data_IF_286476876041
#
_entry.id   IF_286476876041
#
_cell.length_a   1.000
_cell.length_b   1.000
_cell.length_c   1.000
_cell.angle_alpha   90.00
_cell.angle_beta   90.00
_cell.angle_gamma   90.00
#
_symmetry.space_group_name_H-M   'P 1'
#
loop_
_entity.id
_entity.type
_entity.pdbx_description
1 polymer ?
#
# COMPACT_ATOMS: atom_id res chain seq x y z
N UNK A 1 0.21 -21.48 3.57
CA UNK A 1 1.37 -20.61 5.11
C UNK A 1 0.75 -20.95 5.84
N UNK A 2 1.20 -21.58 7.24
CA UNK A 2 0.51 -21.53 8.17
C UNK A 2 0.30 -20.27 9.20
N UNK A 3 -0.50 -19.76 9.81
CA UNK A 3 -0.45 -18.72 10.82
C UNK A 3 -1.11 -19.74 12.46
N UNK A 4 0.10 -19.28 13.31
CA UNK A 4 -0.34 -19.96 14.64
C UNK A 4 -1.47 -18.89 14.92
N UNK A 5 -2.22 -19.24 16.32
CA UNK A 5 -2.81 -18.19 17.11
C UNK A 5 -1.69 -17.25 17.59
N UNK A 6 -0.60 -17.56 18.40
CA UNK A 6 0.40 -16.33 18.76
C UNK A 6 0.94 -15.27 17.47
N UNK A 7 0.89 -15.33 16.26
CA UNK A 7 0.86 -14.83 14.92
C UNK A 7 0.08 -13.90 15.25
N UNK A 8 -1.34 -14.44 14.86
CA UNK A 8 -2.59 -13.58 14.87
C UNK A 8 -2.91 -12.98 16.07
N UNK A 9 -2.70 -13.09 17.06
CA UNK A 9 -2.60 -12.40 18.72
C UNK A 9 -2.11 -11.40 18.77
N UNK A 10 -0.80 -11.72 18.97
CA UNK A 10 0.10 -10.67 18.81
C UNK A 10 -0.07 -9.24 17.37
N UNK A 11 -0.33 -9.97 16.53
CA UNK A 11 -0.71 -8.88 15.27
C UNK A 11 -1.72 -8.26 15.65
N UNK A 12 -2.61 -8.33 16.49
CA UNK A 12 -3.87 -7.87 16.56
C UNK A 12 -3.61 -6.94 17.72
N UNK A 13 -2.95 -7.48 18.63
CA UNK A 13 -2.41 -6.51 20.16
C UNK A 13 -1.52 -5.10 19.46
N UNK A 14 -0.90 -5.59 18.42
CA UNK A 14 0.27 -4.76 17.67
C UNK A 14 -0.89 -3.29 16.87
N UNK A 15 -1.44 -4.03 16.27
CA UNK A 15 -2.28 -3.09 15.82
C UNK A 15 -3.12 -2.04 16.77
N UNK A 16 -3.80 -2.82 17.54
CA UNK A 16 -4.71 -2.03 18.37
C UNK A 16 -3.85 -0.81 19.35
N UNK A 17 -2.34 -1.11 19.81
CA UNK A 17 -1.71 -0.50 20.79
C UNK A 17 -0.68 0.59 19.35
N UNK A 18 -0.65 0.53 18.34
CA UNK A 18 -0.33 1.43 17.46
C UNK A 18 -1.32 2.19 16.47
N UNK A 19 -2.58 2.02 16.89
CA UNK A 19 -3.92 2.73 16.53
C UNK A 19 -4.12 3.68 17.89
N UNK A 20 -4.35 2.81 19.09
CA UNK A 20 -5.00 3.47 19.49
C UNK A 20 -6.45 3.03 20.03
N UNK A 21 -6.59 1.97 19.57
CA UNK A 21 -7.51 1.43 19.50
C UNK A 21 -8.15 1.51 21.29
N UNK A 22 -9.50 1.68 21.13
CA UNK A 22 -10.16 1.62 22.73
C UNK A 22 -11.65 0.80 22.04
N UNK A 23 -12.61 0.61 23.47
CA UNK A 23 -14.04 0.37 23.64
C UNK A 23 -14.78 1.40 22.72
N UNK A 24 -14.47 2.66 22.59
CA UNK A 24 -15.55 3.41 22.48
C UNK A 24 -15.30 3.37 20.28
N UNK A 25 -14.29 3.39 20.17
CA UNK A 25 -14.08 3.38 18.56
C UNK A 25 -14.76 1.78 17.66
N UNK A 26 -15.47 2.54 17.17
CA UNK A 26 -16.50 2.05 16.25
C UNK A 26 -15.74 1.97 14.86
N UNK A 27 -15.42 0.76 14.22
CA UNK A 27 -14.75 0.45 12.95
C UNK A 27 -15.60 0.09 11.88
N UNK A 28 -15.40 1.06 10.43
CA UNK A 28 -16.51 0.30 9.34
C UNK A 28 -15.31 -0.95 8.50
N UNK A 29 -16.06 -1.97 8.33
CA UNK A 29 -14.99 -3.14 8.12
C UNK A 29 -15.76 -3.17 6.29
N UNK A 30 -14.87 -2.48 5.31
CA UNK A 30 -14.79 -2.79 3.80
C UNK A 30 -14.58 -3.73 3.01
N UNK A 31 -13.18 -4.01 3.97
CA UNK A 31 -12.28 -5.20 3.41
C UNK A 31 -12.73 -6.86 3.67
N UNK A 32 -12.27 -7.14 2.62
CA UNK A 32 -13.25 -8.39 2.81
C UNK A 32 -11.95 -9.43 3.57
N UNK A 33 -13.16 -10.15 4.90
CA UNK A 33 -12.39 -11.68 6.36
C UNK A 33 -12.14 -12.20 5.58
N UNK A 34 -11.69 -13.00 4.09
CA UNK A 34 -11.24 -13.65 3.76
C UNK A 34 -9.30 -13.73 3.63
N UNK A 35 -9.31 -11.91 3.62
CA UNK A 35 -8.08 -11.12 3.49
C UNK A 35 -7.30 -10.85 5.35
N UNK A 36 -6.41 -11.10 5.52
CA UNK A 36 -5.67 -10.69 6.57
C UNK A 36 -5.93 -9.16 7.24
N UNK A 37 -5.56 -7.72 5.65
CA UNK A 37 -6.30 -6.70 6.20
C UNK A 37 -7.70 -6.38 6.92
N UNK A 38 -9.17 -7.18 6.47
CA UNK A 38 -10.13 -7.70 6.89
C UNK A 38 -10.24 -8.04 8.68
N UNK A 39 -9.62 -9.39 8.41
CA UNK A 39 -9.90 -10.09 9.19
C UNK A 39 -8.85 -9.95 10.85
N UNK A 40 -7.59 -9.92 10.43
CA UNK A 40 -6.68 -9.33 11.97
C UNK A 40 -6.44 -7.93 11.60
N UNK A 41 -6.48 -6.91 10.54
CA UNK A 41 -6.34 -5.66 10.94
C UNK A 41 -7.40 -4.79 11.66
N UNK A 42 -8.50 -5.32 10.92
CA UNK A 42 -9.50 -4.68 11.49
C UNK A 42 -10.45 -5.63 12.64
N UNK A 43 -10.69 -6.28 12.01
CA UNK A 43 -12.09 -7.54 12.82
C UNK A 43 -10.93 -7.50 14.12
N UNK A 44 -9.73 -8.49 14.42
CA UNK A 44 -9.36 -8.98 15.27
C UNK A 44 -8.98 -7.69 15.95
N UNK A 45 -8.05 -6.66 15.93
CA UNK A 45 -7.61 -5.47 16.28
C UNK A 45 -8.65 -4.99 16.87
N UNK A 46 -10.01 -4.90 16.68
CA UNK A 46 -11.02 -4.49 17.00
C UNK A 46 -11.55 -5.13 18.39
N UNK A 47 -11.83 -5.97 17.92
CA UNK A 47 -12.53 -6.95 18.89
C UNK A 47 -11.43 -7.52 20.42
N UNK A 48 -10.24 -7.13 19.95
CA UNK A 48 -9.05 -7.48 21.19
C UNK A 48 -8.90 -6.14 22.06
N UNK A 49 -9.64 -4.84 21.76
CA UNK A 49 -9.07 -3.81 22.16
C UNK A 49 -10.91 -3.24 22.75
N UNK A 50 -12.02 -4.11 22.51
CA UNK A 50 -13.31 -3.74 22.87
C UNK A 50 -13.94 -3.04 22.09
N UNK A 51 -13.47 -3.23 21.30
CA UNK A 51 -14.28 -1.74 19.99
C UNK A 51 -15.38 -2.44 19.37
N UNK A 52 -15.85 -2.33 18.76
CA UNK A 52 -16.94 -2.74 17.67
C UNK A 52 -16.44 -2.44 16.03
N UNK A 53 -17.29 -3.22 15.15
CA UNK A 53 -17.22 -3.41 13.97
C UNK A 53 -18.29 -3.07 13.31
N UNK A 54 -18.47 -2.60 12.10
CA UNK A 54 -20.21 -3.08 11.37
C UNK A 54 -19.11 -3.42 10.25
N UNK A 55 -19.68 -4.63 9.70
CA UNK A 55 -19.29 -5.66 8.63
C UNK A 55 -20.39 -5.27 7.95
N UNK A 56 -19.60 -4.72 6.39
CA UNK A 56 -20.33 -4.63 5.64
C UNK A 56 -20.39 -5.85 4.52
N UNK A 57 -21.57 -5.98 3.69
CA UNK A 57 -21.45 -7.28 2.60
C UNK A 57 -20.28 -6.95 1.68
N UNK A 58 -19.47 -6.07 1.43
CA UNK A 58 -18.61 -5.57 0.40
C UNK A 58 -18.26 -3.87 0.34
N UNK A 59 -17.35 -3.69 -0.45
CA UNK A 59 -16.86 -2.47 -0.90
C UNK A 59 -17.91 -1.45 -1.70
N UNK A 60 -18.70 -0.48 -1.27
CA UNK A 60 -19.68 0.17 -2.11
C UNK A 60 -19.47 2.04 -1.54
N UNK A 61 -18.67 2.50 -3.02
CA UNK A 61 -18.17 3.67 -2.63
C UNK A 61 -19.75 4.53 -2.32
N UNK A 62 -20.36 4.79 -3.06
CA UNK A 62 -22.02 5.41 -3.36
C UNK A 62 -23.03 5.37 -1.50
N UNK A 63 -22.53 4.32 -1.01
CA UNK A 63 -23.27 4.29 0.27
C UNK A 63 -22.14 4.17 1.42
N UNK A 64 -20.79 4.42 0.87
CA UNK A 64 -19.91 4.90 2.48
C UNK A 64 -19.89 6.14 3.26
N UNK A 65 -20.88 6.83 2.60
CA UNK A 65 -20.56 8.58 3.42
C UNK A 65 -22.02 8.32 4.56
N UNK A 66 -23.20 8.09 3.52
CA UNK A 66 -24.62 7.54 4.57
C UNK A 66 -24.08 6.43 5.74
N UNK A 67 -23.32 5.68 5.75
CA UNK A 67 -23.37 4.26 6.32
C UNK A 67 -22.24 4.88 7.54
N UNK A 68 -21.52 5.34 7.00
CA UNK A 68 -20.42 6.35 8.04
C UNK A 68 -20.58 7.21 9.12
N UNK A 69 -21.86 7.89 8.64
CA UNK A 69 -22.77 8.59 8.95
C UNK A 69 -23.64 8.53 10.51
N UNK A 70 -24.36 7.32 9.61
CA UNK A 70 -25.57 6.98 10.40
C UNK A 70 -24.92 5.98 11.59
N UNK A 71 -23.95 5.13 11.58
CA UNK A 71 -23.30 4.21 12.28
C UNK A 71 -22.47 4.96 13.04
N UNK A 72 -21.89 6.32 12.97
CA UNK A 72 -21.22 7.45 13.96
C UNK A 72 -19.46 6.32 13.89
N UNK A 73 -19.51 6.06 12.64
CA UNK A 73 -17.95 5.18 12.81
C UNK A 73 -16.85 6.13 13.16
N UNK A 74 -15.84 5.73 13.82
CA UNK A 74 -14.72 6.53 13.98
C UNK A 74 -13.79 6.29 13.58
N UNK A 75 -13.43 4.94 13.03
CA UNK A 75 -12.37 5.09 11.57
C UNK A 75 -12.79 3.76 10.45
N UNK A 76 -11.95 3.70 9.69
CA UNK A 76 -12.08 2.90 8.31
C UNK A 76 -10.79 2.40 7.73
N UNK A 77 -10.68 1.16 7.05
CA UNK A 77 -9.13 0.94 6.36
C UNK A 77 -9.78 0.18 5.69
N UNK A 78 -8.57 0.36 3.80
CA UNK A 78 -9.32 0.50 3.05
C UNK A 78 -7.60 0.14 2.32
N UNK A 79 -7.94 -0.13 1.18
CA UNK A 79 -6.60 0.03 -0.03
C UNK A 79 -7.01 0.93 -0.88
N UNK A 80 -6.00 1.92 -1.66
CA UNK A 80 -6.04 2.97 -2.26
C UNK A 80 -7.02 3.53 -3.03
N UNK A 81 -7.00 1.97 -3.93
CA UNK A 81 -8.58 2.08 -5.06
C UNK A 81 -9.64 2.34 -4.30
N UNK A 82 -9.77 1.84 -2.87
CA UNK A 82 -11.09 2.22 -2.33
C UNK A 82 -10.96 3.56 -1.62
N UNK A 83 -9.74 4.19 -1.37
CA UNK A 83 -10.10 5.43 -0.97
C UNK A 83 -9.64 6.59 -2.06
N UNK A 84 -10.04 6.26 -3.24
CA UNK A 84 -10.10 7.17 -4.24
C UNK A 84 -11.90 7.06 -4.78
N UNK A 85 -12.08 5.67 -4.96
CA UNK A 85 -13.59 5.64 -4.75
C UNK A 85 -14.28 6.61 -3.62
N UNK A 86 -14.26 6.53 -2.24
CA UNK A 86 -14.97 7.23 -1.29
C UNK A 86 -14.78 8.85 -1.61
N UNK A 87 -13.13 9.00 -2.01
CA UNK A 87 -12.69 10.74 -2.09
C UNK A 87 -13.73 11.11 -3.59
N UNK A 88 -13.29 10.31 -4.29
CA UNK A 88 -14.78 10.86 -5.52
C UNK A 88 -16.09 11.19 -5.14
N UNK A 89 -16.66 10.58 -3.92
CA UNK A 89 -17.84 10.47 -3.87
C UNK A 89 -18.19 11.54 -2.11
N UNK A 90 -16.85 11.94 -1.69
CA UNK A 90 -16.85 12.58 -0.68
C UNK A 90 -16.48 14.29 -1.24
N UNK A 91 -16.45 14.14 -2.59
CA UNK A 91 -16.10 16.24 -2.98
C UNK A 91 -17.50 16.43 -3.73
N UNK A 92 -17.86 15.25 -3.87
CA UNK A 92 -19.68 15.68 -4.40
C UNK A 92 -20.44 16.05 -3.06
N UNK A 93 -20.37 15.92 -2.05
CA UNK A 93 -20.91 16.13 -0.62
C UNK A 93 -19.71 16.44 0.57
N UNK A 94 -19.30 17.32 0.11
CA UNK A 94 -18.14 18.26 1.08
C UNK A 94 -18.46 17.90 2.57
N UNK A 95 -19.63 18.93 2.60
CA UNK A 95 -20.34 18.68 3.81
C UNK A 95 -20.49 17.94 4.76
N UNK A 96 -20.83 16.71 4.18
CA UNK A 96 -21.32 15.15 4.99
C UNK A 96 -19.69 15.09 5.26
N UNK A 97 -18.56 14.57 4.03
CA UNK A 97 -17.32 14.23 4.66
C UNK A 97 -16.87 14.75 5.83
N UNK A 98 -16.56 16.27 5.38
CA UNK A 98 -16.51 17.07 6.80
C UNK A 98 -16.67 16.84 8.11
N UNK A 99 -17.86 16.36 7.94
CA UNK A 99 -18.99 16.35 9.26
C UNK A 99 -18.73 14.98 10.02
N UNK A 100 -18.35 13.61 9.25
CA UNK A 100 -17.69 12.77 10.06
C UNK A 100 -17.06 12.55 10.81
N UNK A 101 -17.88 11.63 12.08
CA UNK A 101 -17.17 11.65 13.38
C UNK A 101 -15.32 10.60 13.38
N UNK A 102 -14.56 10.51 11.91
CA UNK A 102 -13.82 10.20 11.76
C UNK A 102 -12.55 10.73 12.82
N UNK A 103 -12.09 9.56 13.46
CA UNK A 103 -11.13 9.89 14.80
C UNK A 103 -9.83 9.71 13.43
N UNK A 104 -9.43 9.24 12.88
CA UNK A 104 -8.47 8.20 11.57
C UNK A 104 -9.31 7.48 10.28
N UNK A 105 -8.03 7.61 8.84
CA UNK A 105 -8.07 6.91 7.73
C UNK A 105 -6.92 5.75 7.60
N UNK A 106 -7.53 4.85 7.65
CA UNK A 106 -5.95 4.19 7.44
C UNK A 106 -5.71 2.97 6.06
N UNK A 107 -4.63 3.56 5.62
CA UNK A 107 -4.64 2.88 4.12
C UNK A 107 -3.29 2.04 4.30
N UNK A 108 -3.55 0.36 3.93
CA UNK A 108 -2.59 -0.51 3.81
C UNK A 108 -2.78 -1.27 3.00
N UNK A 109 -1.80 -2.51 2.44
CA UNK A 109 -2.33 -3.67 1.53
C UNK A 109 -1.48 -3.62 0.01
N UNK A 110 -1.28 -1.62 -0.24
CA UNK A 110 -1.09 -1.21 -1.44
C UNK A 110 -0.14 0.21 -0.77
N UNK A 111 0.74 0.78 -2.03
CA UNK A 111 1.04 2.00 -1.26
C UNK A 111 0.18 3.02 -1.43
N UNK A 112 -0.07 4.15 -0.34
CA UNK A 112 -0.80 5.09 -1.04
C UNK A 112 0.05 6.39 -1.88
N UNK A 113 -0.49 6.42 -3.02
CA UNK A 113 0.09 7.68 -3.25
C UNK A 113 -0.16 9.02 -2.48
N UNK A 114 1.23 9.80 -2.46
CA UNK A 114 1.24 10.80 -1.84
C UNK A 114 0.16 11.98 -1.96
N UNK A 115 -0.29 12.39 -2.98
CA UNK A 115 -1.21 13.07 -3.38
C UNK A 115 -2.82 12.75 -2.69
N UNK A 116 -3.28 11.27 -3.06
CA UNK A 116 -4.08 10.42 -2.30
C UNK A 116 -4.21 10.59 -0.43
N UNK A 117 -3.30 10.81 -0.09
CA UNK A 117 -2.98 11.06 1.48
C UNK A 117 -3.49 12.16 1.45
N UNK A 118 -2.47 13.23 1.06
CA UNK A 118 -2.93 14.81 1.43
C UNK A 118 -4.48 14.80 1.03
N UNK A 119 -5.22 14.75 0.10
CA UNK A 119 -6.61 14.91 -0.24
C UNK A 119 -7.69 14.16 0.63
N UNK A 120 -7.19 12.72 0.96
CA UNK A 120 -8.05 12.65 2.45
C UNK A 120 -8.00 13.27 3.50
N UNK A 121 -6.71 13.16 4.06
CA UNK A 121 -6.31 14.55 5.28
C UNK A 121 -6.74 15.73 4.88
N UNK A 122 -6.85 16.41 4.08
CA UNK A 122 -8.09 17.45 3.18
C UNK A 122 -9.22 17.55 3.53
N UNK A 123 -9.82 16.50 2.92
CA UNK A 123 -11.50 16.42 2.45
C UNK A 123 -12.42 15.90 4.00
N UNK A 124 -11.72 14.82 4.52
CA UNK A 124 -11.91 14.31 5.77
C UNK A 124 -11.79 15.03 7.39
N UNK A 125 -10.75 16.40 6.85
CA UNK A 125 -10.14 16.59 8.16
C UNK A 125 -9.84 15.53 9.51
N UNK A 126 -9.21 14.58 8.94
CA UNK A 126 -8.99 14.01 9.98
C UNK A 126 -7.45 13.09 9.69
N UNK A 127 -6.82 12.56 11.04
CA UNK A 127 -5.34 11.69 10.62
C UNK A 127 -5.97 10.85 9.43
N UNK A 128 -4.72 10.33 8.42
CA UNK A 128 -4.01 9.53 7.47
C UNK A 128 -3.44 8.73 7.98
N UNK A 129 -3.50 7.79 7.92
CA UNK A 129 -2.44 6.59 8.51
C UNK A 129 -2.01 5.44 6.92
N UNK A 130 -0.52 5.49 6.73
CA UNK A 130 -0.25 4.28 5.53
C UNK A 130 0.48 3.24 7.33
N UNK A 131 0.38 1.76 6.50
CA UNK A 131 1.15 1.08 7.10
C UNK A 131 1.20 0.11 5.91
N UNK A 132 2.13 -1.00 6.37
CA UNK A 132 2.77 -1.68 5.49
C UNK A 132 2.94 -3.12 6.29
N UNK A 133 2.38 -4.23 5.65
CA UNK A 133 2.32 -5.52 6.00
C UNK A 133 2.06 -6.38 5.51
N UNK A 134 1.97 -7.75 6.07
CA UNK A 134 2.45 -8.68 4.41
C UNK A 134 1.26 -10.26 5.06
N UNK A 135 0.74 -10.80 4.51
CA UNK A 135 0.54 -12.12 5.37
C UNK A 135 1.09 -13.18 6.05
N UNK A 136 2.47 -13.10 5.89
CA UNK A 136 3.90 -13.61 6.48
C UNK A 136 3.85 -13.34 7.86
N UNK A 137 3.72 -11.72 8.19
CA UNK A 137 3.63 -11.22 9.18
C UNK A 137 2.05 -10.94 10.08
N UNK A 138 1.22 -12.10 9.52
CA UNK A 138 -0.02 -11.41 10.22
C UNK A 138 -0.49 -10.27 10.02
N UNK A 139 -0.38 -9.80 9.01
CA UNK A 139 -0.61 -8.29 8.34
C UNK A 139 0.67 -6.90 9.15
N UNK A 140 0.57 -6.83 10.35
CA UNK A 140 1.45 -5.21 10.06
C UNK A 140 2.31 -5.69 10.64
N UNK A 141 3.66 -4.47 9.87
CA UNK A 141 4.92 -4.52 10.09
C UNK A 141 5.37 -3.27 11.01
N UNK A 142 5.24 -2.36 9.59
CA UNK A 142 5.36 -1.59 9.95
C UNK A 142 3.92 -0.11 9.93
N UNK A 143 3.43 0.89 10.56
CA UNK A 143 2.13 2.17 10.83
C UNK A 143 2.81 3.57 10.92
N UNK A 144 2.02 4.55 9.94
CA UNK A 144 2.39 5.69 10.81
C UNK A 144 2.08 5.84 11.95
N UNK A 145 2.60 6.54 13.11
CA UNK A 145 2.12 7.07 14.17
C UNK A 145 0.59 7.65 14.54
N UNK A 146 -0.02 7.06 15.22
CA UNK A 146 -0.82 7.86 16.07
C UNK A 146 -0.67 9.66 16.03
N UNK A 147 -1.36 10.26 16.20
CA UNK A 147 -1.27 12.43 16.79
C UNK A 147 -0.40 11.61 17.94
N UNK A 148 0.20 12.56 19.01
CA UNK A 148 0.68 13.92 18.34
C UNK A 148 1.93 13.96 17.10
N UNK A 149 2.40 12.24 16.97
CA UNK A 149 3.17 12.44 16.38
C UNK A 149 3.22 12.63 15.02
N UNK A 150 4.32 12.50 13.94
CA UNK A 150 3.83 13.22 12.43
C UNK A 150 3.49 11.84 11.76
N UNK A 151 2.81 12.07 11.00
CA UNK A 151 2.29 10.93 9.83
C UNK A 151 3.21 11.71 8.37
N UNK A 152 3.88 10.54 8.00
CA UNK A 152 4.69 11.26 6.50
C UNK A 152 3.82 10.51 5.26
N UNK A 153 3.47 11.63 4.50
CA UNK A 153 3.31 11.26 3.00
C UNK A 153 4.10 10.07 2.42
N UNK A 154 3.97 9.33 2.07
CA UNK A 154 4.71 7.79 1.08
C UNK A 154 5.24 7.35 1.66
N UNK A 155 5.56 7.33 3.39
CA UNK A 155 6.22 6.72 3.91
C UNK A 155 5.18 5.99 4.55
N UNK A 156 5.53 4.34 4.95
CA UNK A 156 4.65 2.99 5.69
C UNK A 156 4.95 3.13 7.34
N UNK A 157 5.37 4.76 7.53
CA UNK A 157 5.76 4.47 9.08
C UNK A 157 6.76 4.18 9.51
N UNK A 158 7.05 4.09 11.32
CA UNK A 158 8.13 3.39 12.05
C UNK A 158 7.42 1.70 12.37
N UNK A 159 8.46 0.66 13.15
CA UNK A 159 8.20 -0.50 13.14
C UNK A 159 6.82 -0.28 14.22
N UNK A 160 6.07 -1.37 13.96
CA UNK A 160 4.80 -1.25 14.74
C UNK A 160 4.45 -2.81 14.91
N UNK A 161 5.22 -3.97 15.63
CA UNK A 161 5.19 -4.78 16.33
C UNK A 161 6.81 -5.66 16.17
N UNK A 162 6.55 -6.63 15.36
CA UNK A 162 7.92 -7.10 14.74
C UNK A 162 9.19 -5.84 14.86
N UNK A 163 10.29 -6.21 14.75
CA UNK A 163 11.46 -5.86 14.63
C UNK A 163 11.54 -5.77 12.95
N UNK A 164 11.97 -4.66 12.43
CA UNK A 164 12.16 -4.40 11.16
C UNK A 164 13.67 -3.91 10.73
N UNK A 165 14.72 -4.30 10.09
CA UNK A 165 15.30 -3.92 9.40
C UNK A 165 15.81 -3.84 7.89
N UNK A 166 16.77 -3.16 7.08
CA UNK A 166 17.17 -3.39 5.76
C UNK A 166 18.50 -3.61 5.93
N UNK A 167 18.42 -4.87 5.28
CA UNK A 167 19.85 -5.49 4.79
C UNK A 167 20.28 -5.65 3.45
N UNK A 168 21.59 -5.87 3.04
CA UNK A 168 22.17 -6.13 1.50
C UNK A 168 21.63 -7.34 1.06
N UNK A 169 22.66 -7.44 -0.08
CA UNK A 169 22.62 -8.92 -0.50
C UNK A 169 23.08 -9.98 0.34
N UNK A 170 24.04 -9.68 1.10
CA UNK A 170 25.05 -10.29 2.01
C UNK A 170 24.52 -10.46 3.22
N UNK A 171 23.35 -10.14 3.77
CA UNK A 171 22.68 -10.25 4.98
C UNK A 171 22.60 -9.18 5.98
N UNK A 172 23.74 -8.37 5.84
CA UNK A 172 24.26 -7.14 6.43
C UNK A 172 23.13 -6.32 6.70
N UNK A 173 22.86 -5.74 8.06
CA UNK A 173 22.10 -4.72 8.25
C UNK A 173 22.37 -3.17 7.77
N UNK A 174 21.73 -2.92 7.14
CA UNK A 174 22.03 -1.54 6.61
C UNK A 174 21.78 -0.34 7.55
N UNK A 175 22.63 0.87 7.72
CA UNK A 175 22.08 2.00 8.28
C UNK A 175 21.41 2.78 7.83
N UNK A 176 20.35 3.67 8.43
CA UNK A 176 19.40 4.70 7.92
C UNK A 176 19.98 5.42 6.71
N UNK A 177 19.19 5.54 5.88
CA UNK A 177 19.28 6.38 4.51
C UNK A 177 20.10 5.24 3.49
N UNK A 178 20.19 4.20 3.69
CA UNK A 178 20.71 3.02 2.32
C UNK A 178 19.82 2.43 2.67
N UNK A 179 19.71 1.73 0.87
CA UNK A 179 18.70 0.79 0.73
C UNK A 179 18.84 -0.70 0.74
N UNK A 180 18.03 -1.44 0.96
CA UNK A 180 18.45 -2.74 0.58
C UNK A 180 16.66 -3.43 0.84
N UNK A 181 16.94 -4.84 1.21
CA UNK A 181 15.80 -5.93 1.01
C UNK A 181 15.32 -5.08 2.82
N UNK A 182 13.63 -4.97 2.93
CA UNK A 182 13.11 -4.77 4.07
C UNK A 182 12.97 -6.26 4.82
N UNK A 183 13.49 -6.59 6.01
CA UNK A 183 13.57 -8.01 6.75
C UNK A 183 12.92 -7.63 8.05
N UNK A 184 12.14 -8.87 8.50
CA UNK A 184 11.41 -8.71 10.05
C UNK A 184 11.54 -9.80 10.80
N UNK A 185 11.63 -9.77 11.92
CA UNK A 185 11.24 -10.63 13.11
C UNK A 185 10.44 -10.15 13.70
N UNK A 186 10.10 -11.28 14.55
CA UNK A 186 8.48 -11.20 15.84
C UNK A 186 8.00 -12.41 15.86
N UNK A 187 6.90 -12.49 16.91
CA UNK A 187 6.08 -13.16 17.57
C UNK A 187 4.71 -13.21 16.12
N UNK A 188 4.64 -11.85 15.48
CA UNK A 188 3.49 -11.86 14.30
C UNK A 188 4.10 -12.73 13.26
N UNK A 189 5.37 -12.74 12.74
CA UNK A 189 6.19 -13.24 11.57
C UNK A 189 5.64 -14.92 11.27
N UNK A 190 5.19 -15.85 10.70
CA UNK A 190 5.66 -16.56 10.45
C UNK A 190 6.72 -17.51 10.60
N UNK A 191 6.47 -18.76 10.59
CA UNK A 191 7.41 -19.71 10.64
C UNK A 191 8.36 -20.41 10.05
N UNK A 192 7.72 -20.34 8.20
CA UNK A 192 7.81 -20.84 6.79
C UNK A 192 6.61 -20.96 6.40
N UNK A 193 6.63 -21.34 5.15
CA UNK A 193 5.51 -21.83 4.30
C UNK A 193 5.79 -23.99 4.48
N UNK A 194 4.24 -24.29 5.01
CA UNK A 194 3.57 -25.57 4.64
C UNK A 194 4.27 -26.07 3.70
N UNK A 195 5.15 -27.35 3.40
CA UNK A 195 5.50 -28.44 2.60
C UNK A 195 6.74 -27.56 1.51
N UNK A 196 7.32 -26.40 1.54
CA UNK A 196 8.13 -25.85 0.75
C UNK A 196 9.15 -25.28 1.34
N UNK A 197 10.39 -26.50 1.32
CA UNK A 197 11.68 -26.22 1.80
C UNK A 197 12.78 -25.34 1.13
N UNK A 198 12.43 -25.05 0.00
CA UNK A 198 13.04 -24.47 -1.14
C UNK A 198 12.83 -23.18 -0.39
N UNK A 199 11.35 -22.35 -0.47
CA UNK A 199 11.24 -21.53 -0.37
C UNK A 199 11.21 -20.99 1.07
N UNK A 200 11.47 -21.84 2.13
CA UNK A 200 11.59 -21.74 3.63
C UNK A 200 13.22 -21.32 3.47
N UNK A 201 13.87 -22.05 3.04
CA UNK A 201 15.72 -21.85 3.02
C UNK A 201 15.51 -19.99 2.22
N UNK A 202 15.33 -20.11 1.16
CA UNK A 202 15.46 -18.52 0.33
C UNK A 202 14.62 -17.35 1.68
N UNK A 203 14.02 -17.48 2.34
CA UNK A 203 12.90 -16.88 2.42
C UNK A 203 13.07 -16.59 4.20
N UNK A 204 14.36 -16.80 4.81
CA UNK A 204 14.70 -16.52 6.26
C UNK A 204 16.64 -16.61 5.76
N UNK A 205 17.40 -15.50 6.27
CA UNK A 205 18.11 -15.49 6.88
C UNK A 205 19.12 -14.91 7.88
N UNK A 206 19.50 -15.27 8.48
CA UNK A 206 20.13 -14.87 10.32
C UNK A 206 18.94 -14.97 11.06
N UNK A 207 17.86 -15.58 11.01
CA UNK A 207 16.55 -15.37 12.05
C UNK A 207 16.16 -14.23 11.92
N UNK A 208 15.82 -13.70 10.21
CA UNK A 208 15.01 -12.52 9.94
C UNK A 208 14.25 -13.06 8.50
N UNK A 209 12.91 -13.02 8.74
CA UNK A 209 12.21 -13.00 7.24
C UNK A 209 12.42 -12.11 5.97
N UNK A 210 12.63 -12.42 4.91
CA UNK A 210 12.88 -11.87 3.97
C UNK A 210 11.53 -11.40 3.25
N UNK A 211 11.32 -10.36 2.88
CA UNK A 211 9.35 -9.50 2.59
C UNK A 211 9.79 -9.58 1.05
N UNK A 212 11.15 -9.48 0.07
CA UNK A 212 10.95 -9.51 -1.22
C UNK A 212 10.48 -7.59 -1.25
N UNK A 213 10.50 -7.10 -0.79
CA UNK A 213 9.94 -5.81 -0.99
C UNK A 213 11.61 -4.95 -0.64
N UNK A 214 11.68 -3.72 -0.97
CA UNK A 214 13.03 -2.96 -1.43
C UNK A 214 12.58 -1.71 -0.89
N UNK A 215 14.03 -0.93 0.28
CA UNK A 215 13.28 0.12 0.70
C UNK A 215 14.21 0.88 2.23
N UNK A 216 13.97 1.72 2.67
CA UNK A 216 15.28 2.31 3.81
C UNK A 216 14.32 2.73 4.42
N UNK A 217 15.32 2.97 5.98
CA UNK A 217 14.71 4.10 7.02
C UNK A 217 15.05 5.52 6.41
N UNK A 218 14.54 6.57 6.87
CA UNK A 218 14.70 7.58 7.06
C UNK A 218 15.63 8.21 8.16
N UNK A 219 16.08 9.17 8.45
CA UNK A 219 16.79 9.86 9.67
C UNK A 219 15.93 9.93 10.80
N UNK A 220 14.38 9.94 10.82
CA UNK A 220 13.52 9.77 11.81
C UNK A 220 13.20 8.35 12.02
N UNK A 221 13.21 7.48 11.17
CA UNK A 221 13.16 6.37 11.41
C UNK A 221 11.62 5.80 10.62
N UNK A 222 11.50 6.37 10.09
CA UNK A 222 10.06 6.20 9.15
C UNK A 222 10.67 4.95 8.00
N UNK A 223 10.16 4.10 7.57
CA UNK A 223 10.39 2.93 6.43
C UNK A 223 9.78 4.00 5.08
N UNK A 224 10.52 3.85 4.29
CA UNK A 224 9.39 4.10 2.86
C UNK A 224 9.65 3.16 1.87
N UNK A 225 9.12 2.23 1.40
CA UNK A 225 9.30 1.52 0.48
C UNK A 225 9.40 1.93 -0.92
N UNK A 226 10.57 1.51 -1.84
CA UNK A 226 10.93 1.70 -3.06
C UNK A 226 10.33 0.82 -4.25
N UNK A 227 10.05 0.06 -3.59
CA UNK A 227 9.53 -1.39 -4.53
C UNK A 227 9.69 -2.66 -4.28
N UNK A 228 9.34 -4.09 -5.17
CA UNK A 228 9.15 -5.20 -4.93
C UNK A 228 10.10 -5.51 -5.79
N UNK A 229 11.25 -6.20 -5.15
CA UNK A 229 12.74 -6.98 -6.00
C UNK A 229 12.27 -7.57 -6.81
N UNK A 230 11.15 -8.72 -7.41
CA UNK A 230 10.35 -9.37 -8.68
C UNK A 230 9.95 -8.37 -9.17
N UNK A 231 9.66 -7.04 -8.94
CA UNK A 231 8.77 -6.03 -9.96
C UNK A 231 9.88 -4.85 -10.54
N UNK A 232 11.13 -4.83 -10.23
CA UNK A 232 11.76 -3.78 -10.48
C UNK A 232 12.52 -4.32 -11.58
N UNK A 233 11.91 -3.26 -13.07
CA UNK A 233 12.88 -3.25 -14.29
C UNK A 233 14.16 -3.00 -14.68
N UNK A 234 14.13 -4.08 -15.40
CA UNK A 234 16.46 -3.84 -15.52
C UNK A 234 16.60 -3.21 -16.79
N UNK A 235 16.71 -2.27 -16.90
CA UNK A 235 16.49 -1.86 -18.37
C UNK A 235 18.12 -1.27 -18.86
N UNK A 236 18.49 -1.67 -19.44
CA UNK A 236 20.01 -1.43 -20.07
C UNK A 236 20.93 -2.04 -18.56
N UNK A 237 20.90 -2.82 -18.01
CA UNK A 237 21.70 -2.45 -16.52
C UNK A 237 20.91 -1.54 -15.06
N UNK A 238 20.32 -0.87 -15.53
CA UNK A 238 19.65 0.14 -14.79
C UNK A 238 18.58 -0.71 -13.83
N UNK A 239 18.34 -0.35 -12.58
CA UNK A 239 17.18 -0.95 -11.51
C UNK A 239 16.25 0.03 -11.61
N UNK A 240 15.33 0.06 -12.46
CA UNK A 240 13.79 1.11 -12.18
C UNK A 240 12.95 0.50 -11.23
N UNK A 241 12.47 1.46 -9.90
CA UNK A 241 11.68 1.36 -9.54
C UNK A 241 10.47 1.42 -10.07
N UNK A 242 9.61 0.60 -10.67
CA UNK A 242 8.09 0.94 -11.02
C UNK A 242 7.00 2.17 -10.12
N UNK A 243 7.02 1.45 -8.98
CA UNK A 243 6.23 1.96 -7.48
C UNK A 243 7.24 4.27 -7.90
N UNK A 244 8.56 4.16 -8.42
CA UNK A 244 8.60 5.55 -8.78
C UNK A 244 7.78 6.10 -9.48
N UNK A 245 7.81 5.63 -10.77
CA UNK A 245 7.01 5.91 -11.73
C UNK A 245 5.53 6.18 -11.29
N UNK A 246 5.02 5.63 -11.32
CA UNK A 246 3.91 5.82 -10.28
C UNK A 246 3.45 7.16 -9.72
N UNK A 247 4.04 7.05 -8.34
CA UNK A 247 4.25 7.81 -7.91
C UNK A 247 3.91 9.36 -8.58
N UNK A 248 5.30 9.48 -9.41
CA UNK A 248 5.31 10.26 -10.30
C UNK A 248 3.95 11.13 -11.10
N UNK A 249 3.61 10.17 -11.44
CA UNK A 249 2.95 10.23 -12.83
C UNK A 249 1.15 10.13 -12.12
N UNK A 250 1.16 9.83 -10.67
CA UNK A 250 -0.41 9.95 -9.86
C UNK A 250 -0.56 11.20 -9.80
N UNK A 251 0.89 12.01 -10.04
CA UNK A 251 0.79 13.75 -9.60
C UNK A 251 0.27 14.63 -10.95
N UNK A 252 0.02 14.41 -12.07
CA UNK A 252 0.20 14.61 -13.09
C UNK A 252 -1.98 14.20 -13.27
N UNK A 253 -2.50 15.71 -13.68
CA UNK A 253 -3.88 16.55 -13.31
C UNK A 253 -4.78 15.89 -14.04
N UNK A 254 -4.72 14.85 -14.88
CA UNK A 254 -5.24 14.44 -15.94
C UNK A 254 -5.50 12.78 -15.41
N UNK A 255 -4.78 12.39 -14.79
CA UNK A 255 -4.05 11.00 -14.50
C UNK A 255 -4.76 10.67 -13.43
N UNK A 256 -5.94 9.47 -13.57
CA UNK A 256 -6.80 8.88 -12.25
C UNK A 256 -6.13 7.61 -11.47
N UNK A 257 -5.66 6.80 -12.12
CA UNK A 257 -4.93 5.67 -12.00
C UNK A 257 -4.02 5.46 -12.77
N UNK A 258 -2.85 4.47 -12.75
CA UNK A 258 -1.61 4.16 -13.50
C UNK A 258 -0.76 2.93 -12.76
N UNK A 259 -0.36 2.25 -13.68
CA UNK A 259 0.76 0.89 -12.93
C UNK A 259 1.70 0.98 -14.12
N UNK A 260 2.86 1.02 -13.61
CA UNK A 260 3.76 0.82 -14.31
C UNK A 260 4.35 -0.50 -14.41
N UNK A 261 4.80 -1.03 -15.52
CA UNK A 261 5.38 -2.61 -15.60
C UNK A 261 6.59 -2.57 -16.75
N UNK A 262 7.76 -3.75 -16.37
CA UNK A 262 8.28 -3.95 -17.44
C UNK A 262 7.78 -4.71 -18.78
N UNK A 263 8.12 -4.31 -19.69
CA UNK A 263 7.96 -4.46 -21.22
C UNK A 263 9.09 -5.62 -21.57
N UNK A 264 9.47 -6.93 -22.57
CA UNK A 264 10.48 -7.47 -22.68
C UNK A 264 10.96 -6.45 -23.99
N UNK A 265 12.43 -6.03 -23.58
CA UNK A 265 13.05 -5.26 -24.90
C UNK A 265 14.33 -5.87 -25.45
N UNK A 266 14.50 -6.10 -26.28
CA UNK A 266 15.86 -6.72 -27.05
C UNK A 266 16.87 -6.82 -27.38
N UNK A 267 17.09 -5.10 -26.83
CA UNK A 267 18.40 -4.51 -26.76
C UNK A 267 18.53 -4.39 -25.53
N UNK A 268 17.35 -3.50 -24.17
CA UNK A 268 18.10 -3.68 -23.19
C UNK A 268 17.28 -4.34 -22.35
N UNK A 269 17.00 -5.40 -22.65
CA UNK A 269 16.60 -6.55 -21.26
C UNK A 269 14.69 -6.20 -21.05
N UNK A 270 14.96 -5.06 -20.62
CA UNK A 270 13.39 -4.26 -20.71
C UNK A 270 13.67 -2.89 -20.70
N UNK A 271 12.08 -2.47 -21.05
CA UNK A 271 11.61 -1.33 -21.48
C UNK A 271 10.75 -1.13 -20.34
N UNK A 272 10.41 0.31 -20.18
CA UNK A 272 8.88 0.88 -19.25
C UNK A 272 7.66 0.71 -20.04
N UNK A 273 6.46 0.12 -18.97
CA UNK A 273 5.10 0.24 -19.82
C UNK A 273 4.46 1.07 -19.03
N UNK A 274 3.47 1.84 -19.26
CA UNK A 274 2.43 2.37 -18.18
C UNK A 274 1.32 2.20 -18.90
N UNK A 275 0.40 1.39 -18.26
CA UNK A 275 -1.25 1.61 -17.85
C UNK A 275 -1.64 2.60 -17.03
N UNK A 276 -2.55 3.61 -17.91
CA UNK A 276 -3.28 4.67 -17.31
C UNK A 276 -4.46 4.78 -17.41
N UNK A 277 -5.39 4.82 -16.50
CA UNK A 277 -6.82 5.49 -16.59
C UNK A 277 -7.01 6.79 -16.39
N UNK A 278 -7.42 7.32 -17.43
CA UNK A 278 -7.55 9.28 -17.14
C UNK A 278 -8.95 9.47 -16.13
N UNK A 279 -8.55 10.28 -15.19
CA UNK A 279 -10.06 11.31 -14.57
C UNK A 279 -10.97 11.46 -15.85
N UNK A 280 -12.07 11.20 -15.41
CA UNK A 280 -13.38 11.32 -16.08
C UNK A 280 -13.74 13.14 -16.96
N UNK A 281 -14.12 13.29 -18.45
CA UNK A 281 -13.75 14.20 -19.44
C UNK A 281 -12.25 15.31 -19.72
N UNK A 282 -11.44 14.55 -18.65
CA UNK A 282 -9.99 14.61 -18.84
C UNK A 282 -9.49 14.35 -19.90
N UNK A 283 -8.58 15.19 -20.97
CA UNK A 283 -7.44 13.85 -22.30
C UNK A 283 -6.29 14.71 -22.04
N UNK A 284 -5.82 13.32 -22.62
CA UNK A 284 -4.05 13.49 -22.53
C UNK A 284 -4.04 12.52 -23.40
N UNK A 285 -2.67 12.66 -24.11
CA UNK A 285 -1.93 12.42 -25.10
C UNK A 285 -0.89 11.41 -24.18
N UNK A 286 -0.27 10.68 -25.18
CA UNK A 286 1.16 9.85 -24.77
C UNK A 286 2.39 10.77 -24.58
N UNK A 287 2.26 11.79 -25.52
CA UNK A 287 3.19 12.54 -25.80
C UNK A 287 3.25 13.25 -24.59
N UNK A 288 1.93 14.01 -23.96
CA UNK A 288 1.66 14.65 -23.00
C UNK A 288 2.09 14.47 -21.89
N UNK A 289 1.73 13.19 -21.58
CA UNK A 289 2.95 12.08 -20.66
C UNK A 289 3.98 12.33 -20.04
N UNK A 290 4.61 11.66 -21.54
CA UNK A 290 6.04 11.57 -21.55
C UNK A 290 7.14 12.92 -21.59
N UNK A 291 6.19 13.75 -21.94
CA UNK A 291 6.76 15.20 -21.59
C UNK A 291 6.47 15.62 -20.15
N UNK A 292 5.70 15.10 -19.54
CA UNK A 292 5.50 15.23 -18.17
C UNK A 292 6.55 14.54 -17.61
N UNK A 293 6.68 13.09 -17.72
CA UNK A 293 7.48 12.60 -17.19
C UNK A 293 9.03 12.94 -17.02
N UNK A 294 9.18 12.92 -18.20
CA UNK A 294 10.57 13.77 -18.31
C UNK A 294 11.14 14.89 -17.30
N UNK A 295 9.99 15.70 -17.55
CA UNK A 295 10.30 16.80 -16.08
C UNK A 295 10.71 16.68 -14.93
N UNK A 296 9.84 15.33 -14.47
CA UNK A 296 9.98 14.47 -12.87
C UNK A 296 10.87 13.40 -12.98
N UNK A 297 11.57 12.96 -13.76
CA UNK A 297 12.46 11.33 -13.76
C UNK A 297 13.49 11.64 -14.83
N UNK A 298 14.48 11.20 -14.40
CA UNK A 298 15.54 10.54 -15.43
C UNK A 298 15.13 9.83 -16.68
N UNK A 299 15.65 10.34 -18.00
CA UNK A 299 14.92 9.54 -19.02
C UNK A 299 15.16 8.43 -19.19
N UNK A 300 15.74 7.51 -18.60
CA UNK A 300 15.89 6.06 -18.40
C UNK A 300 14.85 5.51 -18.21
N UNK A 301 13.94 6.50 -16.85
CA UNK A 301 12.65 6.15 -16.30
C UNK A 301 11.21 6.52 -17.11
N UNK A 302 11.35 6.98 -18.12
CA UNK A 302 10.23 7.59 -18.68
C UNK A 302 9.53 6.30 -19.77
N UNK A 303 8.48 6.18 -19.54
CA UNK A 303 7.89 4.88 -20.34
C UNK A 303 7.87 4.88 -21.74
N UNK A 304 8.39 4.25 -22.36
CA UNK A 304 8.34 3.98 -23.78
C UNK A 304 7.11 3.62 -24.33
N UNK A 305 6.27 2.73 -23.37
CA UNK A 305 5.09 2.45 -24.09
C UNK A 305 3.88 3.21 -22.55
N UNK A 306 3.00 3.34 -23.17
CA UNK A 306 1.66 4.20 -23.13
C UNK A 306 0.14 3.68 -23.24
N UNK A 307 -0.21 2.78 -22.59
CA UNK A 307 -1.65 2.16 -22.48
C UNK A 307 -2.99 3.28 -21.94
N UNK A 308 -3.65 3.59 -22.63
CA UNK A 308 -4.69 4.48 -22.20
C UNK A 308 -5.95 2.91 -22.18
N UNK A 309 -6.48 2.88 -20.59
CA UNK A 309 -7.31 2.16 -20.27
C UNK A 309 -8.71 2.66 -19.84
N UNK A 310 -9.98 2.13 -20.00
CA UNK A 310 -10.99 2.45 -19.23
C UNK A 310 -11.07 1.96 -17.72
N UNK A 311 -10.22 1.18 -17.30
CA UNK A 311 -9.99 0.37 -16.44
C UNK A 311 -8.87 -0.45 -16.27
N UNK A 312 -7.60 -0.79 -14.93
CA UNK A 312 -6.79 -1.26 -14.93
C UNK A 312 -6.88 -2.60 -14.13
N UNK A 313 -7.16 -3.75 -14.26
CA UNK A 313 -7.45 -5.24 -13.82
C UNK A 313 -6.89 -4.83 -12.53
N UNK A 314 -7.47 -5.46 -11.52
CA UNK A 314 -7.56 -5.51 -9.74
C UNK A 314 -7.57 -6.93 -9.33
N UNK A 315 -6.92 -7.47 -8.42
CA UNK A 315 -7.12 -8.61 -7.85
C UNK A 315 -8.27 -8.84 -6.96
N UNK A 316 -8.59 -9.83 -6.30
CA UNK A 316 -9.98 -9.98 -5.54
C UNK A 316 -10.07 -8.72 -4.04
N UNK A 317 -8.93 -8.49 -3.91
CA UNK A 317 -8.69 -7.89 -2.91
C UNK A 317 -8.63 -6.15 -3.33
N UNK A 318 -8.81 -5.28 -4.26
CA UNK A 318 -9.35 -4.18 -5.15
C UNK A 318 -7.98 -3.71 -5.74
N UNK A 319 -6.57 -4.66 -5.05
CA UNK A 319 -5.58 -4.14 -5.69
C UNK A 319 -5.02 -3.99 -7.03
N UNK A 320 -4.40 -3.29 -7.90
CA UNK A 320 -4.34 -3.27 -9.05
C UNK A 320 -3.01 -3.82 -9.56
N UNK A 321 -3.19 -5.02 -10.43
CA UNK A 321 -2.42 -5.83 -11.29
C UNK A 321 -1.17 -5.41 -12.07
N UNK A 322 -0.05 -5.75 -11.68
CA UNK A 322 1.62 -5.35 -12.33
C UNK A 322 1.68 -6.14 -12.87
N UNK A 323 2.04 -7.39 -11.97
CA UNK A 323 2.67 -8.81 -12.36
C UNK A 323 1.42 -9.35 -14.16
N UNK A 324 2.20 -9.85 -15.53
CA UNK A 324 1.30 -10.20 -16.45
C UNK A 324 0.41 -9.47 -17.09
N UNK A 325 0.75 -7.80 -16.74
CA UNK A 325 -0.47 -6.70 -17.22
C UNK A 325 0.47 -6.10 -18.46
N UNK A 326 2.02 -6.52 -18.97
CA UNK A 326 2.89 -6.86 -20.44
C UNK A 326 2.15 -7.73 -21.45
N UNK A 327 1.72 -8.45 -20.94
CA UNK A 327 0.96 -9.80 -21.68
C UNK A 327 -0.73 -9.29 -22.29
N UNK A 328 -1.26 -8.89 -20.62
CA UNK A 328 -2.88 -8.58 -21.49
C UNK A 328 -2.50 -7.68 -22.23
N UNK A 329 -1.97 -6.83 -22.12
CA UNK A 329 -1.55 -5.84 -23.12
C UNK A 329 -1.25 -5.83 -24.57
N UNK A 330 -0.67 -7.13 -25.03
CA UNK A 330 0.14 -7.35 -26.44
C UNK A 330 1.37 -6.70 -26.11
N UNK A 331 1.97 -6.59 -25.23
CA UNK A 331 3.54 -5.82 -25.18
C UNK A 331 4.53 -6.77 -24.86
N UNK A 332 4.30 -8.11 -25.54
CA UNK A 332 5.48 -8.77 -25.38
C UNK A 332 6.70 -8.71 -25.98
#
# INVERSE_FOLDING_TARGET
MPLTNKNIYSSAVNISKSLKLNSEDHCYNIMPLFHIHGLIAILCSSIFSGASVYASDGFNALKFLDIAKKEKISWYSGVPTMHQGILMRAKKNIKLAENLSLRFIRSSSASLPPAVFEELREVFKTTVIEAYGMTEASHQMTSNPMPPQIQKAGFVGKPAGPEVCIMDADGNIQKNGHEGEVCIRGDNVTTGYENNDEANKSSFINGWFRTGDQGFFDNDGYLKISGRLKEIINRGGEKVSPLEIDNILMEHEAIEQVVTFGVKDKLLGEAIGAAIVLKNEKKCSEIEIKSYARNHLADFKVPKYISFLKEIPKGATGKLQRIGLAEKLGLE
#
